data_IF_842529755684
#
_entry.id   IF_842529755684
#
_cell.length_a   1.000
_cell.length_b   1.000
_cell.length_c   1.000
_cell.angle_alpha   90.00
_cell.angle_beta   90.00
_cell.angle_gamma   90.00
#
_symmetry.space_group_name_H-M   'P 1'
#
loop_
_entity.id
_entity.type
_entity.pdbx_description
1 polymer ?
#
# COMPACT_ATOMS: atom_id res chain seq x y z
N UNK A 1 3.85 34.93 18.39
CA UNK A 1 4.63 34.86 16.66
C UNK A 1 4.09 33.57 15.67
N UNK A 2 2.61 33.48 14.87
CA UNK A 2 2.53 32.10 14.32
C UNK A 2 3.70 31.65 13.22
N UNK A 3 3.97 30.61 13.31
CA UNK A 3 4.78 29.76 12.43
C UNK A 3 3.81 28.66 12.22
N UNK A 4 2.72 29.01 11.47
CA UNK A 4 2.28 27.33 10.54
C UNK A 4 3.16 27.35 9.48
N UNK A 5 3.85 26.12 9.21
CA UNK A 5 4.50 25.75 8.42
C UNK A 5 3.50 24.68 8.11
N UNK A 6 3.51 24.92 6.53
CA UNK A 6 2.83 23.82 5.96
C UNK A 6 3.66 22.99 5.41
N UNK A 7 3.92 21.90 5.96
CA UNK A 7 4.85 20.66 5.44
C UNK A 7 4.08 19.24 5.55
N UNK A 8 2.84 20.34 4.55
CA UNK A 8 2.74 18.81 3.20
C UNK A 8 3.91 19.02 2.44
N UNK A 9 5.13 18.88 2.44
CA UNK A 9 5.97 18.60 1.37
C UNK A 9 6.33 16.99 1.49
N UNK A 10 5.88 16.40 0.28
CA UNK A 10 6.33 15.08 -0.32
C UNK A 10 6.09 13.81 0.46
N UNK A 11 5.52 12.50 0.15
CA UNK A 11 6.38 11.58 -0.29
C UNK A 11 7.15 11.51 -1.41
N UNK A 12 8.30 11.68 -1.21
CA UNK A 12 9.51 11.42 -2.08
C UNK A 12 9.38 9.86 -2.41
N UNK A 13 9.24 9.50 -3.78
CA UNK A 13 9.44 8.29 -3.80
C UNK A 13 9.44 6.91 -2.98
N UNK A 14 8.83 5.99 -2.73
CA UNK A 14 9.33 4.63 -1.85
C UNK A 14 10.77 4.38 -1.40
N UNK A 15 11.45 4.81 -0.95
CA UNK A 15 13.03 4.23 -0.34
C UNK A 15 13.09 2.95 -1.07
N UNK A 16 14.37 2.70 -1.25
CA UNK A 16 14.83 1.46 -1.51
C UNK A 16 14.72 0.60 -0.18
N UNK A 17 14.84 1.28 1.02
CA UNK A 17 15.47 0.86 2.13
C UNK A 17 14.51 0.91 3.04
N UNK A 18 12.67 1.29 2.76
CA UNK A 18 12.13 1.09 3.42
C UNK A 18 11.59 -0.11 3.65
N UNK A 19 10.92 -0.62 4.89
CA UNK A 19 10.63 -1.45 5.33
C UNK A 19 9.05 -1.73 4.89
N UNK A 20 9.30 -3.30 4.65
CA UNK A 20 8.66 -3.89 3.74
C UNK A 20 7.35 -4.16 4.80
N UNK A 21 5.91 -4.61 4.08
CA UNK A 21 4.85 -4.68 4.99
C UNK A 21 4.07 -5.59 4.58
N UNK A 22 3.33 -7.05 4.39
CA UNK A 22 2.54 -7.18 4.53
C UNK A 22 1.19 -7.28 3.71
N UNK A 23 0.73 -7.32 2.92
CA UNK A 23 -0.30 -6.87 2.09
C UNK A 23 -1.59 -7.65 2.02
N UNK A 24 -2.48 -8.18 2.61
CA UNK A 24 -3.50 -9.03 2.10
C UNK A 24 -5.01 -8.27 1.36
N UNK A 25 -5.28 -8.59 0.22
CA UNK A 25 -6.22 -8.07 -0.48
C UNK A 25 -7.19 -9.41 -0.18
N UNK A 26 -8.67 -9.17 0.10
CA UNK A 26 -9.62 -9.55 0.45
C UNK A 26 -10.73 -9.37 -0.75
N UNK A 27 -10.89 -10.40 -1.75
CA UNK A 27 -11.76 -9.97 -3.11
C UNK A 27 -13.31 -10.92 -2.69
N UNK A 28 -14.26 -10.22 -2.52
CA UNK A 28 -15.25 -11.17 -2.20
C UNK A 28 -16.29 -11.22 -3.30
N UNK A 29 -16.09 -11.44 -4.37
CA UNK A 29 -17.17 -10.74 -5.26
C UNK A 29 -16.44 -11.43 -6.80
N UNK A 30 -17.39 -12.62 -7.70
CA UNK A 30 -18.24 -13.78 -7.81
C UNK A 30 -17.61 -14.77 -6.28
N UNK A 31 -16.48 -14.66 -6.04
CA UNK A 31 -16.25 -15.97 -4.94
C UNK A 31 -14.93 -14.87 -4.16
N UNK A 32 -14.89 -15.74 -2.60
CA UNK A 32 -13.81 -15.05 -1.76
C UNK A 32 -12.39 -15.56 -2.08
N UNK A 33 -11.67 -14.47 -2.47
CA UNK A 33 -10.22 -14.59 -3.25
C UNK A 33 -9.41 -13.87 -1.95
N UNK A 34 -8.07 -14.38 -1.45
CA UNK A 34 -7.03 -13.94 -0.50
C UNK A 34 -6.37 -13.72 -1.60
N UNK A 35 -5.44 -12.75 -1.88
CA UNK A 35 -4.07 -12.28 -2.18
C UNK A 35 -3.12 -11.92 -1.50
N UNK A 36 -1.74 -12.04 -1.13
CA UNK A 36 -1.03 -12.13 -0.14
C UNK A 36 0.12 -11.32 -1.11
N UNK A 37 1.07 -10.41 -0.52
CA UNK A 37 1.88 -9.67 -1.26
C UNK A 37 2.94 -8.84 -0.03
N UNK A 38 3.89 -8.23 -0.36
CA UNK A 38 4.76 -7.43 0.69
C UNK A 38 5.02 -6.43 -0.21
N UNK A 39 5.14 -5.23 0.24
CA UNK A 39 5.87 -3.79 -0.39
C UNK A 39 6.05 -2.84 0.41
N UNK A 40 7.17 -2.15 0.19
CA UNK A 40 7.25 -1.09 1.08
C UNK A 40 6.36 -0.09 1.60
N UNK A 41 6.16 0.12 3.08
CA UNK A 41 5.28 0.21 3.97
C UNK A 41 4.39 1.78 2.78
N UNK A 42 5.13 2.98 2.09
CA UNK A 42 4.06 3.94 1.76
C UNK A 42 3.34 3.33 0.67
N UNK A 43 4.21 2.72 -0.29
CA UNK A 43 3.53 2.15 -1.25
C UNK A 43 2.21 1.14 -0.72
N UNK A 44 2.76 0.22 -0.06
CA UNK A 44 1.19 -0.42 0.40
C UNK A 44 0.46 0.29 0.62
N UNK A 45 -0.11 1.48 1.66
CA UNK A 45 -0.78 2.46 2.03
C UNK A 45 -1.39 3.00 0.94
N UNK A 46 -0.55 3.53 -0.19
CA UNK A 46 -0.89 3.86 -1.70
C UNK A 46 -2.23 3.24 -2.10
N UNK A 47 -1.49 2.16 -2.20
CA UNK A 47 -2.31 1.20 -2.69
C UNK A 47 -3.26 0.45 -1.63
N UNK A 48 -3.46 0.66 -0.79
CA UNK A 48 -4.81 0.34 -0.07
C UNK A 48 -5.71 1.51 -0.13
N UNK A 49 -5.39 2.69 -0.51
CA UNK A 49 -6.48 3.91 -0.35
C UNK A 49 -7.04 3.83 -1.17
N UNK A 50 -6.44 3.40 -2.86
CA UNK A 50 -6.53 3.65 -4.35
C UNK A 50 -7.59 2.24 -4.45
N UNK A 51 -7.21 1.25 -3.65
CA UNK A 51 -8.01 -0.16 -3.87
C UNK A 51 -9.46 -0.18 -3.27
N UNK A 52 -9.54 0.69 -2.24
CA UNK A 52 -10.37 0.69 -1.73
C UNK A 52 -11.47 1.43 -1.92
N UNK A 53 -11.17 2.38 -2.46
CA UNK A 53 -11.67 4.01 -3.36
C UNK A 53 -12.80 3.28 -4.65
N UNK A 54 -11.35 2.45 -5.53
CA UNK A 54 -12.19 2.06 -6.73
C UNK A 54 -12.64 0.62 -6.68
N UNK A 55 -12.48 0.02 -5.60
CA UNK A 55 -13.17 -1.33 -5.93
C UNK A 55 -13.88 -1.93 -4.23
N UNK A 56 -15.01 -1.41 -4.68
CA UNK A 56 -15.47 -1.72 -3.26
C UNK A 56 -15.84 -3.34 -2.54
N UNK A 57 -16.00 -3.70 -3.46
CA UNK A 57 -16.05 -5.72 -2.98
C UNK A 57 -14.97 -6.15 -2.32
N UNK A 58 -13.83 -5.21 -2.18
CA UNK A 58 -11.98 -5.12 -1.95
C UNK A 58 -11.78 -4.57 -0.58
N UNK A 59 -11.11 -5.61 0.28
CA UNK A 59 -10.41 -5.23 1.47
C UNK A 59 -9.31 -5.38 1.47
N UNK A 60 -8.54 -4.37 2.04
CA UNK A 60 -7.09 -4.64 2.39
C UNK A 60 -6.71 -4.61 3.47
N UNK A 61 -5.94 -5.34 3.99
CA UNK A 61 -5.36 -5.55 5.18
C UNK A 61 -3.44 -5.53 5.34
N UNK A 62 -3.54 -5.10 6.48
CA UNK A 62 -1.98 -4.96 6.82
C UNK A 62 -1.38 -6.26 7.76
N UNK A 63 -0.86 -7.26 7.69
CA UNK A 63 0.10 -8.04 8.51
C UNK A 63 1.45 -7.96 8.28
N UNK A 64 2.33 -8.62 8.84
CA UNK A 64 3.88 -9.08 9.56
C UNK A 64 3.83 -9.00 7.99
N UNK A 65 5.51 -8.46 7.47
CA UNK A 65 6.00 -9.21 6.50
C UNK A 65 6.68 -10.85 6.04
N UNK A 66 6.01 -11.00 5.21
CA UNK A 66 6.61 -12.45 4.81
C UNK A 66 8.17 -12.18 3.88
N UNK A 67 9.01 -12.88 3.91
CA UNK A 67 10.24 -12.71 3.13
C UNK A 67 10.12 -14.11 1.62
N UNK A 68 9.03 -14.70 2.10
CA UNK A 68 8.62 -15.47 1.18
C UNK A 68 7.14 -14.89 0.52
N UNK A 69 6.74 -14.30 0.34
CA UNK A 69 6.03 -13.54 -0.44
C UNK A 69 5.89 -12.93 -1.72
N UNK A 70 5.39 -12.87 -2.54
CA UNK A 70 6.06 -11.49 -3.48
C UNK A 70 6.12 -10.55 -3.29
N UNK A 71 7.10 -9.83 -3.18
CA UNK A 71 7.11 -8.35 -3.58
C UNK A 71 6.53 -7.21 -4.38
N UNK A 72 5.38 -6.70 -4.21
CA UNK A 72 5.28 -5.79 -5.04
C UNK A 72 6.31 -4.39 -6.22
N UNK A 73 6.07 -4.37 -7.02
CA UNK A 73 6.58 -3.20 -7.28
C UNK A 73 6.38 -1.70 -7.47
N UNK A 74 7.32 -1.51 -5.89
CA UNK A 74 7.08 -0.22 -5.09
C UNK A 74 6.70 0.78 -5.66
N UNK A 75 7.60 1.55 -6.61
CA UNK A 75 8.01 1.89 -7.58
C UNK A 75 7.13 2.38 -7.97
N UNK A 76 6.20 1.16 -8.80
CA UNK A 76 5.06 1.40 -9.39
C UNK A 76 3.39 2.04 -9.08
N UNK A 77 3.52 1.26 -7.86
CA UNK A 77 2.44 1.07 -6.54
C UNK A 77 2.39 2.49 -6.25
N UNK A 78 3.31 2.71 -5.64
CA UNK A 78 3.43 4.72 -5.85
C UNK A 78 3.15 5.43 -6.39
N UNK A 79 2.84 4.88 -7.85
CA UNK A 79 2.73 6.15 -9.27
C UNK A 79 1.17 5.66 -9.44
N UNK A 80 0.29 5.13 -8.57
CA UNK A 80 -0.73 4.99 -8.44
C UNK A 80 -1.50 6.46 -8.16
N UNK A 81 -2.49 6.49 -9.37
CA UNK A 81 -3.20 8.00 -9.26
C UNK A 81 -4.11 8.45 -8.10
#
# INVERSE_FOLDING_TARGET
>A
MSFAEPTEAQPDSPLPHEPDIGLCVLITVPNTHELKFVACMPAAIRFAVHWVTDYPTVSVTFEAPDPQRRRLPCERLWALP
#
